data_IF_413855297519
#
_entry.id   IF_413855297519
#
_cell.length_a   1.000
_cell.length_b   1.000
_cell.length_c   1.000
_cell.angle_alpha   90.00
_cell.angle_beta   90.00
_cell.angle_gamma   90.00
#
_symmetry.space_group_name_H-M   'P 1'
#
loop_
_entity.id
_entity.type
_entity.pdbx_description
1 polymer ?
#
# COMPACT_ATOMS: atom_id res chain seq x y z
N UNK A 1 -64.34 26.00 16.07
CA UNK A 1 -63.61 24.87 16.52
C UNK A 1 -62.55 24.66 15.71
N UNK A 2 -61.53 25.25 15.79
CA UNK A 2 -60.37 25.34 14.67
C UNK A 2 -59.65 24.27 14.89
N UNK A 3 -59.52 22.87 14.19
CA UNK A 3 -58.48 21.85 14.17
C UNK A 3 -57.02 22.25 13.64
N UNK A 4 -56.19 22.51 14.92
CA UNK A 4 -54.53 21.91 14.46
C UNK A 4 -54.56 20.96 14.10
N UNK A 5 -53.92 20.68 12.40
CA UNK A 5 -53.32 19.87 11.77
C UNK A 5 -51.96 20.10 11.62
N UNK A 6 -51.35 19.11 12.78
CA UNK A 6 -50.35 18.63 13.76
C UNK A 6 -49.51 17.82 12.20
N UNK A 7 -48.45 18.67 11.17
CA UNK A 7 -47.53 18.22 10.16
C UNK A 7 -46.64 17.23 10.86
N UNK A 8 -46.79 16.23 11.04
CA UNK A 8 -45.59 14.87 11.33
C UNK A 8 -44.53 15.57 10.44
N UNK A 9 -43.40 15.68 11.50
CA UNK A 9 -41.69 15.43 10.97
C UNK A 9 -41.36 14.95 10.07
N UNK A 10 -41.82 15.16 8.99
CA UNK A 10 -41.21 14.63 7.48
C UNK A 10 -39.64 13.85 7.72
N UNK A 11 -39.70 12.57 7.22
CA UNK A 11 -38.08 11.65 7.68
C UNK A 11 -37.25 12.81 7.10
N UNK A 12 -36.43 12.49 7.98
CA UNK A 12 -35.29 12.47 8.03
C UNK A 12 -34.58 11.24 7.82
N UNK A 13 -34.33 11.20 6.60
CA UNK A 13 -33.55 10.17 6.22
C UNK A 13 -32.08 10.72 6.54
N UNK A 14 -31.73 9.80 7.44
CA UNK A 14 -30.46 10.07 7.89
C UNK A 14 -29.22 9.51 6.94
N UNK A 15 -28.83 10.37 5.71
CA UNK A 15 -28.06 10.66 5.03
C UNK A 15 -26.57 9.75 5.68
N UNK A 16 -26.53 8.97 5.39
CA UNK A 16 -24.94 8.35 6.53
C UNK A 16 -23.80 8.92 5.36
N UNK A 17 -23.19 9.88 5.88
CA UNK A 17 -21.83 10.22 5.06
C UNK A 17 -21.19 9.33 4.71
N UNK A 18 -21.09 9.44 3.69
CA UNK A 18 -20.02 8.61 2.77
C UNK A 18 -19.22 7.59 3.74
N UNK A 19 -18.10 8.00 4.17
CA UNK A 19 -16.90 7.86 5.02
C UNK A 19 -17.87 7.13 5.91
N UNK A 20 -18.63 6.93 6.24
CA UNK A 20 -19.26 5.43 7.45
C UNK A 20 -20.22 4.32 6.57
N UNK A 21 -20.21 4.22 5.47
CA UNK A 21 -21.04 3.67 4.30
C UNK A 21 -19.50 2.41 4.31
N UNK A 22 -19.88 1.09 4.40
CA UNK A 22 -18.74 0.33 4.18
C UNK A 22 -18.79 -0.03 2.71
N UNK A 23 -17.60 -0.09 2.25
CA UNK A 23 -17.61 -0.02 0.55
C UNK A 23 -17.41 -1.63 0.07
N UNK A 24 -18.51 -1.83 -1.06
CA UNK A 24 -18.76 -3.05 -1.58
C UNK A 24 -17.57 -3.55 -2.25
N UNK A 25 -16.39 -2.84 -2.76
CA UNK A 25 -15.72 -3.03 -4.08
C UNK A 25 -14.73 -3.85 -2.79
N UNK A 26 -14.33 -5.27 -3.04
CA UNK A 26 -13.08 -5.82 -2.01
C UNK A 26 -11.98 -5.05 -1.47
N UNK A 27 -11.07 -5.01 -2.52
CA UNK A 27 -9.81 -4.17 -2.10
C UNK A 27 -10.46 -2.67 -1.23
N UNK A 28 -11.41 -1.97 -1.50
CA UNK A 28 -11.80 -0.95 -0.02
C UNK A 28 -12.19 -1.00 0.94
N UNK A 29 -12.60 -2.70 1.38
CA UNK A 29 -13.37 -3.28 2.15
C UNK A 29 -12.14 -3.85 2.62
N UNK A 30 -11.31 -4.13 2.47
CA UNK A 30 -10.03 -4.81 2.51
C UNK A 30 -8.92 -3.78 3.85
N UNK A 31 -8.83 -2.31 2.92
CA UNK A 31 -8.42 -1.35 3.53
C UNK A 31 -9.06 -0.48 4.87
N UNK A 32 -10.67 -0.91 4.54
CA UNK A 32 -11.69 -0.43 5.76
C UNK A 32 -11.19 -1.39 6.48
N UNK A 33 -11.10 -2.05 6.78
CA UNK A 33 -11.17 -3.20 7.61
C UNK A 33 -9.39 -3.16 8.95
N UNK A 34 -8.78 -3.04 7.21
CA UNK A 34 -7.31 -2.64 7.92
C UNK A 34 -6.87 -1.25 7.69
N UNK A 35 -7.43 -0.28 8.41
CA UNK A 35 -7.05 0.85 8.56
C UNK A 35 -5.45 0.78 8.61
N UNK A 36 -4.59 0.59 9.23
CA UNK A 36 -3.64 0.55 10.05
C UNK A 36 -2.79 0.19 8.65
N UNK A 37 -2.86 -0.59 7.83
CA UNK A 37 -2.64 -0.36 6.69
C UNK A 37 -2.04 0.41 5.19
N UNK A 38 -3.15 1.55 5.78
CA UNK A 38 -3.81 2.49 4.92
C UNK A 38 -2.68 2.95 5.28
N UNK A 39 -2.74 3.84 6.78
CA UNK A 39 -1.97 5.01 7.49
C UNK A 39 -0.21 4.08 7.39
N UNK A 40 -0.05 3.14 7.13
CA UNK A 40 1.20 2.83 7.27
C UNK A 40 2.09 3.10 5.96
N UNK A 41 0.61 2.96 5.04
CA UNK A 41 1.56 2.96 3.39
C UNK A 41 1.35 4.52 2.91
N UNK A 42 0.35 5.39 3.50
CA UNK A 42 0.21 6.84 3.18
C UNK A 42 1.66 7.31 4.02
N UNK A 43 2.40 6.94 4.89
CA UNK A 43 2.91 7.54 5.95
C UNK A 43 4.59 7.06 4.83
N UNK A 44 4.60 5.62 4.64
CA UNK A 44 5.63 5.31 3.33
C UNK A 44 5.78 5.98 2.16
N UNK A 45 4.37 6.46 1.68
CA UNK A 45 5.12 7.27 0.32
C UNK A 45 5.33 9.17 0.80
N UNK A 46 4.46 9.38 2.26
CA UNK A 46 5.50 10.71 2.47
C UNK A 46 6.62 10.93 2.86
N UNK A 47 7.17 10.24 3.56
CA UNK A 47 8.67 9.52 3.68
C UNK A 47 9.40 9.04 2.06
N UNK A 48 9.09 8.24 1.55
CA UNK A 48 9.78 7.73 0.77
C UNK A 48 9.61 7.98 -0.71
N UNK A 49 8.38 8.45 -0.92
CA UNK A 49 7.91 8.61 -2.23
C UNK A 49 7.59 7.35 -3.01
N UNK A 50 7.42 6.00 -2.74
CA UNK A 50 6.99 4.93 -3.52
C UNK A 50 5.12 5.31 -2.97
N UNK A 51 4.44 4.87 -3.87
CA UNK A 51 3.14 4.95 -4.39
C UNK A 51 2.27 4.04 -3.68
N UNK A 52 1.31 4.45 -2.84
CA UNK A 52 0.66 3.70 -1.90
C UNK A 52 0.01 2.45 -2.64
N UNK A 53 -0.44 2.37 -3.86
CA UNK A 53 -0.97 1.14 -4.43
C UNK A 53 0.56 0.03 -5.05
N UNK A 54 1.70 0.93 -5.00
CA UNK A 54 2.18 -0.23 -5.75
C UNK A 54 3.24 -0.89 -3.89
N UNK A 55 2.94 0.16 -3.05
CA UNK A 55 3.40 -0.64 -1.58
C UNK A 55 2.79 -1.68 -1.14
N UNK A 56 1.15 -0.88 -1.33
CA UNK A 56 0.06 -2.18 -1.05
C UNK A 56 0.19 -3.76 -1.89
N UNK A 57 0.29 -3.29 -3.20
CA UNK A 57 0.84 -4.51 -4.10
C UNK A 57 1.79 -5.50 -4.17
N UNK A 58 3.12 -4.33 -3.59
CA UNK A 58 4.18 -5.90 -2.79
C UNK A 58 3.89 -6.83 -1.70
N UNK A 59 2.99 -6.11 -0.97
CA UNK A 59 2.46 -6.68 0.25
C UNK A 59 1.98 -8.01 -0.07
N UNK A 60 2.94 -9.24 0.65
CA UNK A 60 2.19 -10.60 0.59
C UNK A 60 1.13 -10.34 1.86
N UNK A 61 0.03 -9.91 0.98
CA UNK A 61 -1.26 -10.30 2.14
C UNK A 61 -1.70 -11.61 2.65
N UNK A 62 -1.54 -11.71 3.84
CA UNK A 62 -2.16 -12.90 3.87
C UNK A 62 -3.65 -13.09 4.51
N UNK A 63 -4.33 -13.66 3.68
CA UNK A 63 -5.71 -13.86 3.66
C UNK A 63 -5.59 -14.95 4.78
N UNK A 64 -5.51 -15.03 6.04
CA UNK A 64 -5.86 -16.48 7.00
C UNK A 64 -4.70 -17.90 6.57
N UNK A 65 -3.71 -17.73 6.43
CA UNK A 65 -3.00 -18.88 7.50
C UNK A 65 -1.32 -18.55 7.52
N UNK A 66 -0.83 -18.47 9.00
CA UNK A 66 0.10 -18.74 9.48
C UNK A 66 1.54 -18.52 8.74
N UNK A 67 1.20 -17.60 7.95
CA UNK A 67 2.60 -16.56 7.32
C UNK A 67 3.05 -15.56 8.22
N UNK A 68 4.03 -15.13 9.36
CA UNK A 68 3.91 -14.12 10.11
C UNK A 68 4.47 -13.07 9.89
N UNK A 69 4.27 -13.06 8.53
CA UNK A 69 5.35 -11.42 7.46
C UNK A 69 4.80 -11.06 6.42
N UNK A 70 4.42 -10.02 6.24
CA UNK A 70 3.86 -9.30 5.22
C UNK A 70 4.99 -8.88 3.59
N UNK A 71 6.71 -9.31 3.98
CA UNK A 71 7.16 -8.99 3.32
C UNK A 71 8.68 -10.83 3.40
N UNK A 72 9.35 -10.51 3.03
CA UNK A 72 10.56 -11.32 2.73
C UNK A 72 11.40 -10.64 1.87
N UNK A 73 12.26 -9.57 2.98
CA UNK A 73 13.69 -9.07 2.16
C UNK A 73 14.73 -10.11 1.96
N UNK A 74 15.76 -9.60 1.09
CA UNK A 74 16.98 -10.02 0.85
C UNK A 74 17.70 -9.97 2.22
N UNK A 75 18.47 -10.86 3.08
CA UNK A 75 18.95 -10.79 3.96
C UNK A 75 20.11 -9.25 4.51
N UNK A 76 20.95 -9.23 3.51
CA UNK A 76 21.92 -7.59 3.18
C UNK A 76 20.72 -6.35 3.72
N UNK A 77 19.87 -6.18 2.37
CA UNK A 77 19.40 -5.44 2.22
C UNK A 77 18.11 -4.70 3.85
N UNK A 78 18.00 -5.78 4.66
CA UNK A 78 17.31 -5.82 5.72
C UNK A 78 17.94 -5.18 6.63
N UNK A 79 19.19 -6.28 7.10
CA UNK A 79 20.16 -5.53 8.03
C UNK A 79 20.25 -4.01 7.65
N UNK A 80 20.84 -3.42 6.29
CA UNK A 80 21.39 -1.90 6.26
C UNK A 80 20.20 -1.23 6.66
N UNK A 81 18.83 -1.63 6.15
CA UNK A 81 17.53 -0.75 6.55
C UNK A 81 17.66 -0.61 8.00
N UNK A 82 17.84 -1.68 8.94
CA UNK A 82 17.78 -1.47 10.29
C UNK A 82 19.10 -0.88 10.90
N UNK A 83 19.99 -0.75 10.25
CA UNK A 83 21.25 0.36 10.64
C UNK A 83 20.57 1.86 10.14
N UNK A 84 20.11 1.91 8.96
CA UNK A 84 19.61 3.38 8.42
C UNK A 84 18.52 4.28 9.06
N UNK A 85 17.87 3.20 9.27
CA UNK A 85 16.45 3.76 10.23
C UNK A 85 16.43 3.54 11.73
N UNK A 86 17.57 2.95 11.84
CA UNK A 86 17.46 2.88 13.67
C UNK A 86 16.64 2.00 14.27
N UNK A 87 15.95 1.38 14.02
CA UNK A 87 14.49 0.39 13.73
C UNK A 87 15.17 -0.65 14.57
N UNK A 88 15.77 -1.21 15.23
CA UNK A 88 16.55 -2.26 15.89
C UNK A 88 15.30 -3.27 16.13
N UNK A 89 14.28 -2.56 16.84
CA UNK A 89 13.30 -3.65 17.18
C UNK A 89 12.31 -3.75 16.19
N UNK A 90 12.17 -3.48 14.80
CA UNK A 90 11.28 -3.64 13.85
C UNK A 90 11.29 -5.18 13.41
N UNK A 91 10.46 -5.50 13.13
CA UNK A 91 9.95 -7.07 12.10
C UNK A 91 8.81 -6.54 11.24
N UNK A 92 8.81 -7.45 10.06
CA UNK A 92 8.50 -7.60 8.76
C UNK A 92 7.02 -8.19 8.63
N UNK A 93 6.71 -8.53 10.20
CA UNK A 93 5.58 -9.14 11.17
C UNK A 93 4.52 -7.86 11.45
N UNK A 94 5.00 -7.00 11.49
CA UNK A 94 4.46 -5.84 11.92
C UNK A 94 4.85 -4.41 10.35
N UNK A 95 2.68 -4.19 9.86
CA UNK A 95 2.23 -3.87 8.89
C UNK A 95 3.56 -2.42 8.98
N UNK A 96 3.47 -1.92 9.90
CA UNK A 96 4.29 -0.42 9.52
C UNK A 96 5.84 -0.18 9.04
N UNK A 97 6.51 -0.99 9.78
CA UNK A 97 8.31 -1.99 9.59
C UNK A 97 8.61 -2.33 8.00
N UNK A 98 7.38 -3.02 7.70
CA UNK A 98 7.25 -3.71 6.33
C UNK A 98 6.98 -2.41 5.26
N UNK A 99 5.95 -1.96 5.25
CA UNK A 99 5.81 -0.81 4.79
C UNK A 99 6.90 0.13 4.53
N UNK A 100 7.20 1.04 6.00
CA UNK A 100 8.94 1.42 5.79
C UNK A 100 10.16 0.86 5.56
N UNK A 101 10.19 -0.32 5.82
CA UNK A 101 10.99 -1.31 4.49
C UNK A 101 11.00 -0.97 3.16
N UNK A 102 9.82 -1.63 2.94
CA UNK A 102 9.48 -1.37 1.36
C UNK A 102 9.87 0.36 0.72
N UNK A 103 9.18 1.18 1.17
CA UNK A 103 9.76 2.43 0.99
C UNK A 103 11.31 2.76 0.66
N UNK A 104 11.80 2.76 2.19
CA UNK A 104 13.28 2.69 2.21
C UNK A 104 14.21 2.01 0.80
N UNK A 105 13.86 0.67 0.95
CA UNK A 105 14.08 0.07 -0.32
C UNK A 105 14.28 0.43 -1.88
N UNK A 106 12.54 0.81 -1.91
CA UNK A 106 12.54 1.36 -2.94
C UNK A 106 13.20 2.83 -3.64
N UNK A 107 13.45 3.61 -2.34
CA UNK A 107 14.09 4.50 -2.48
C UNK A 107 15.59 4.47 -3.02
N UNK A 108 16.38 3.24 -2.28
CA UNK A 108 17.77 2.80 -2.89
C UNK A 108 17.90 2.49 -4.24
N UNK A 109 17.05 1.27 -4.29
CA UNK A 109 16.68 0.64 -6.47
C UNK A 109 16.72 1.78 -7.01
N UNK A 110 15.97 2.97 -6.61
CA UNK A 110 15.84 3.91 -7.42
C UNK A 110 17.37 4.74 -7.89
N UNK A 111 17.68 4.97 -6.23
CA UNK A 111 18.92 5.64 -6.50
C UNK A 111 20.13 4.75 -6.91
N UNK A 112 19.98 3.43 -6.81
CA UNK A 112 21.10 2.34 -7.28
C UNK A 112 20.79 1.62 -9.09
N UNK A 113 19.97 1.67 -9.47
CA UNK A 113 19.34 1.19 -10.47
C UNK A 113 18.41 2.22 -11.57
N UNK A 114 18.71 3.36 -11.30
CA UNK A 114 17.60 4.41 -12.21
C UNK A 114 16.54 3.74 -12.37
N UNK A 115 16.03 3.56 -11.15
CA UNK A 115 14.10 3.28 -11.52
C UNK A 115 13.59 4.29 -10.82
N UNK A 116 12.62 4.55 -11.84
CA UNK A 116 11.36 5.07 -11.32
C UNK A 116 10.60 4.49 -10.05
N UNK A 117 9.87 5.48 -9.32
CA UNK A 117 8.94 4.50 -8.09
C UNK A 117 7.74 4.22 -8.66
N UNK A 118 7.22 4.33 -10.06
CA UNK A 118 6.36 3.76 -10.99
C UNK A 118 6.14 2.61 -11.52
N UNK A 119 7.70 2.17 -11.04
CA UNK A 119 8.13 0.30 -11.77
C UNK A 119 8.12 -0.74 -10.67
N UNK A 120 6.77 -1.10 -10.40
CA UNK A 120 6.33 -1.60 -9.43
C UNK A 120 7.14 -3.46 -9.33
N UNK A 121 6.91 -3.85 -10.52
CA UNK A 121 7.61 -5.12 -10.99
C UNK A 121 9.02 -5.06 -10.78
N UNK A 122 10.05 -3.98 -11.02
CA UNK A 122 11.40 -3.72 -11.01
C UNK A 122 11.70 -3.79 -9.90
N UNK A 123 11.07 -2.96 -8.96
CA UNK A 123 10.98 -2.72 -7.27
C UNK A 123 10.69 -4.07 -6.84
N UNK A 124 9.89 -5.06 -6.94
CA UNK A 124 9.63 -5.73 -6.30
C UNK A 124 10.59 -7.33 -6.44
N UNK A 125 11.45 -6.83 -7.58
CA UNK A 125 12.52 -7.96 -7.92
C UNK A 125 13.94 -7.62 -7.67
N UNK A 126 13.82 -6.07 -7.38
CA UNK A 126 14.75 -5.71 -6.58
C UNK A 126 14.39 -5.98 -4.79
N UNK A 127 13.55 -6.10 -4.19
CA UNK A 127 13.47 -6.44 -3.00
C UNK A 127 13.34 -8.22 -2.71
N UNK A 128 13.47 -8.76 -3.24
CA UNK A 128 13.39 -10.30 -3.16
C UNK A 128 14.98 -10.91 -3.68
N UNK A 129 15.70 -10.14 -4.27
CA UNK A 129 17.32 -10.25 -4.87
C UNK A 129 18.22 -9.44 -4.45
N UNK A 130 18.15 -7.99 -4.12
CA UNK A 130 18.43 -6.98 -3.41
C UNK A 130 19.32 -5.97 -5.10
N UNK A 131 19.51 -5.04 -4.05
CA UNK A 131 19.56 -3.82 -5.64
C UNK A 131 20.57 -4.70 -6.66
N UNK A 132 21.89 -5.33 -6.31
CA UNK A 132 22.81 -5.66 -7.11
C UNK A 132 22.29 -7.12 -7.99
N UNK A 133 21.62 -7.82 -7.32
CA UNK A 133 20.93 -8.89 -7.76
C UNK A 133 20.01 -8.19 -8.94
N UNK A 134 19.34 -6.77 -8.82
CA UNK A 134 18.31 -6.73 -10.48
C UNK A 134 19.07 -6.74 -11.18
N UNK A 135 20.54 -5.54 -11.32
CA UNK A 135 21.23 -5.69 -11.86
C UNK A 135 21.69 -6.53 -13.01
N UNK A 136 22.21 -8.15 -12.18
CA UNK A 136 22.54 -9.14 -12.62
C UNK A 136 21.97 -9.75 -13.23
N UNK A 137 19.83 -9.65 -13.03
CA UNK A 137 19.28 -10.03 -13.97
C UNK A 137 19.03 -10.40 -15.31
N UNK A 138 19.37 -9.21 -15.87
CA UNK A 138 19.53 -8.76 -17.25
C UNK A 138 20.63 -10.12 -18.11
N UNK A 139 21.62 -10.15 -17.02
CA UNK A 139 22.46 -11.69 -17.89
C UNK A 139 21.56 -13.04 -17.27
N UNK A 140 21.14 -12.76 -16.39
CA UNK A 140 20.47 -14.24 -15.82
C UNK A 140 19.11 -14.04 -15.87
N UNK A 141 18.64 -14.18 -16.33
CA UNK A 141 16.88 -14.33 -16.39
C UNK A 141 16.40 -15.32 -15.52
N UNK A 142 15.53 -14.76 -14.60
CA UNK A 142 14.46 -16.30 -13.67
C UNK A 142 13.23 -15.61 -14.41
N UNK A 143 12.46 -16.90 -14.79
CA UNK A 143 11.29 -16.74 -15.89
C UNK A 143 10.50 -17.14 -14.57
N UNK A 144 10.56 -17.30 -13.29
CA UNK A 144 9.78 -17.43 -12.28
C UNK A 144 9.57 -15.89 -11.48
N UNK A 145 10.30 -15.38 -11.51
CA UNK A 145 10.91 -14.24 -10.60
C UNK A 145 9.89 -12.60 -11.41
N UNK A 146 10.41 -12.73 -12.87
CA UNK A 146 9.90 -11.68 -13.53
C UNK A 146 7.99 -12.35 -13.60
N UNK A 147 7.67 -13.27 -13.81
CA UNK A 147 6.33 -13.50 -14.29
C UNK A 147 5.10 -13.17 -12.59
N UNK A 148 6.49 -13.14 -11.52
CA UNK A 148 5.72 -12.43 -10.27
C UNK A 148 5.75 -11.28 -10.22
N UNK A 149 6.59 -10.47 -10.59
CA UNK A 149 6.67 -9.06 -11.21
C UNK A 149 5.71 -9.17 -11.54
N UNK A 150 5.45 -9.26 -12.97
CA UNK A 150 4.40 -8.89 -13.74
C UNK A 150 2.60 -8.95 -13.18
N UNK A 151 2.94 -9.90 -12.48
CA UNK A 151 1.86 -9.48 -11.22
C UNK A 151 1.69 -9.13 -10.84
N UNK A 152 2.39 -8.14 -10.09
CA UNK A 152 2.44 -7.16 -9.04
C UNK A 152 2.19 -5.75 -9.91
N UNK A 153 3.26 -5.79 -10.94
CA UNK A 153 2.09 -4.40 -11.93
C UNK A 153 1.18 -4.25 -12.32
N UNK A 154 0.83 -5.86 -12.49
CA UNK A 154 -0.92 -5.93 -13.14
C UNK A 154 -1.72 -5.43 -11.63
N UNK A 155 -1.40 -5.69 -10.44
CA UNK A 155 -1.66 -5.92 -9.30
C UNK A 155 -1.68 -4.08 -8.26
N UNK A 156 -1.02 -3.42 -9.08
CA UNK A 156 -0.45 -2.17 -8.52
C UNK A 156 -1.07 -1.31 -9.69
N UNK A 157 -1.57 -1.97 -10.88
CA UNK A 157 -2.15 -0.58 -11.84
C UNK A 157 -3.99 -0.66 -11.44
N UNK A 158 -4.37 -2.24 -11.07
CA UNK A 158 -5.82 -2.55 -10.82
C UNK A 158 -5.70 -1.43 -9.49
N UNK A 159 -5.08 -1.70 -8.35
CA UNK A 159 -5.28 -1.43 -7.08
C UNK A 159 -5.17 0.79 -6.99
N UNK A 160 -4.27 0.80 -7.94
CA UNK A 160 -4.66 2.48 -8.66
C UNK A 160 -6.07 3.16 -8.96
N UNK A 161 -6.49 1.99 -9.72
CA UNK A 161 -7.97 2.03 -10.06
C UNK A 161 -8.87 1.95 -9.27
N UNK A 162 -8.69 1.03 -8.19
CA UNK A 162 -9.27 1.26 -7.02
C UNK A 162 -9.38 2.01 -6.33
N UNK A 163 -8.54 2.48 -5.75
CA UNK A 163 -8.25 3.83 -4.80
C UNK A 163 -9.06 5.02 -5.22
N UNK A 164 -9.53 5.16 -6.51
CA UNK A 164 -10.04 6.39 -7.04
C UNK A 164 -11.35 6.48 -6.18
N UNK A 165 -12.04 4.50 -6.29
CA UNK A 165 -13.75 4.80 -5.68
C UNK A 165 -13.68 4.41 -4.16
N UNK A 166 -12.27 4.22 -3.42
CA UNK A 166 -12.48 3.67 -1.92
C UNK A 166 -12.70 4.94 -1.38
N UNK A 167 -14.21 5.49 -0.84
CA UNK A 167 -14.37 6.66 0.23
C UNK A 167 -13.13 7.30 1.31
N UNK A 168 -12.82 6.68 2.15
CA UNK A 168 -11.68 6.89 3.17
C UNK A 168 -10.47 7.64 2.89
N UNK A 169 -10.03 6.92 1.57
CA UNK A 169 -8.99 7.41 1.08
C UNK A 169 -8.94 8.64 0.24
N UNK A 170 -10.55 9.06 -0.29
CA UNK A 170 -10.82 11.00 -0.74
C UNK A 170 -10.55 11.71 0.32
N UNK A 171 -11.11 11.37 1.54
CA UNK A 171 -11.44 12.24 2.81
C UNK A 171 -9.77 11.98 2.52
N UNK A 172 -8.80 11.70 3.56
CA UNK A 172 -7.49 11.33 3.33
C UNK A 172 -6.75 12.18 2.43
N UNK A 173 -7.23 12.56 1.40
CA UNK A 173 -6.57 13.20 0.38
C UNK A 173 -7.11 14.49 0.33
N UNK A 174 -8.48 14.93 0.69
CA UNK A 174 -9.25 16.33 0.83
C UNK A 174 -8.43 16.46 2.63
N UNK A 175 -7.77 15.82 3.27
CA UNK A 175 -7.18 16.44 4.39
C UNK A 175 -5.68 17.11 3.78
N UNK A 176 -4.89 17.91 4.65
CA UNK A 176 -4.03 18.46 4.31
C UNK A 176 -2.79 18.22 3.26
N UNK A 177 -2.77 16.68 3.29
CA UNK A 177 -2.10 15.76 2.16
C UNK A 177 -2.81 16.02 0.85
N UNK A 178 -2.64 16.94 -0.14
CA UNK A 178 -2.95 15.94 -1.26
C UNK A 178 -2.03 15.79 -2.17
N UNK A 179 -2.41 14.49 -2.80
CA UNK A 179 -1.85 13.27 -2.95
C UNK A 179 -1.87 13.16 -4.92
N UNK A 180 -0.61 13.40 -6.09
CA UNK A 180 -1.77 13.81 -7.60
C UNK A 180 -1.45 12.65 -8.03
N UNK A 181 -2.41 11.93 -7.73
CA UNK A 181 -3.04 10.59 -9.24
C UNK A 181 -4.34 10.59 -9.55
#
# INVERSE_FOLDING_TARGET
MSALVLQGCSDIAQVVPERFVKPDNPFCLGLYQNNDWLDAAVSTESRWGLPLHIALAELNMPVGTEASTYIVPASSDWEEYRLASENWAGTVADITTALDFLGWHAQMASQRNDLNMNQAGKLYIASRIGHGGLYRLEYHPDPVLIRQADSVDQRAQQYRQDLKSCPRIRERADSFFRWPW
#
